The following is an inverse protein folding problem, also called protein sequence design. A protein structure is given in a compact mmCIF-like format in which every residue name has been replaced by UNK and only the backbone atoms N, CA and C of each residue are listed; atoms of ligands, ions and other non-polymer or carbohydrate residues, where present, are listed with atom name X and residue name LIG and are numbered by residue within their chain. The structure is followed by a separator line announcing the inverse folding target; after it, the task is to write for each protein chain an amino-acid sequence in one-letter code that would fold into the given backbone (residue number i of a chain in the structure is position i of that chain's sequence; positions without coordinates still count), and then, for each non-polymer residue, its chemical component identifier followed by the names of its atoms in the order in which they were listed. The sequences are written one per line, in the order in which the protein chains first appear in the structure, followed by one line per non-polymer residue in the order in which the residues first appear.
data_IF_189949665213
#
_entry.id   IF_189949665213
#
_cell.length_a   1.000
_cell.length_b   1.000
_cell.length_c   1.000
_cell.angle_alpha   90.00
_cell.angle_beta   90.00
_cell.angle_gamma   90.00
#
_symmetry.space_group_name_H-M   'P 1'
#
loop_
_entity.id
_entity.type
_entity.pdbx_description
1 polymer ?
#
# COMPACT_ATOMS: atom_id res chain seq x y z
N UNK A 1 6.90 -28.08 17.52
CA UNK A 1 5.75 -27.16 17.88
C UNK A 1 5.71 -26.28 17.62
N UNK A 2 5.33 -25.94 15.89
CA UNK A 2 5.34 -24.32 15.98
C UNK A 2 4.11 -23.84 16.24
N UNK A 3 3.76 -23.14 17.22
CA UNK A 3 2.65 -22.48 17.67
C UNK A 3 2.36 -20.75 16.70
N UNK A 4 1.64 -21.41 15.97
CA UNK A 4 0.54 -20.02 14.77
C UNK A 4 0.05 -19.27 16.20
N UNK A 5 0.60 -18.01 16.53
CA UNK A 5 0.30 -16.66 16.63
C UNK A 5 0.32 -15.85 15.35
N UNK A 6 -0.02 -15.10 14.88
CA UNK A 6 -0.24 -14.04 14.38
C UNK A 6 -1.29 -13.46 13.80
N UNK A 7 -2.38 -13.86 13.31
CA UNK A 7 -3.61 -13.30 12.80
C UNK A 7 -4.27 -12.46 13.86
N UNK A 8 -3.95 -12.75 15.45
CA UNK A 8 -5.33 -11.75 16.16
C UNK A 8 -4.47 -10.34 16.06
N UNK A 9 -3.22 -9.76 16.52
CA UNK A 9 -2.38 -8.93 16.27
C UNK A 9 -2.58 -8.48 14.83
N UNK A 10 -2.20 -8.82 13.95
CA UNK A 10 -1.97 -8.30 12.93
C UNK A 10 -3.46 -7.58 12.85
N UNK A 11 -4.97 -7.72 12.88
CA UNK A 11 -5.63 -7.54 12.68
C UNK A 11 -5.96 -6.42 13.91
N UNK A 12 -5.86 -6.16 14.96
CA UNK A 12 -5.44 -5.27 15.55
C UNK A 12 -4.95 -3.88 14.94
N UNK A 13 -3.64 -3.96 14.53
CA UNK A 13 -2.99 -3.04 14.11
C UNK A 13 -3.83 -2.41 12.83
N UNK A 14 -3.77 -3.04 12.12
CA UNK A 14 -4.65 -2.45 10.82
C UNK A 14 -5.58 -1.81 11.26
N UNK A 15 -6.70 -2.25 12.05
CA UNK A 15 -7.64 -1.63 12.50
C UNK A 15 -7.48 -0.01 13.53
N UNK A 16 -6.23 -0.90 14.02
CA UNK A 16 -6.06 0.83 14.81
C UNK A 16 -5.02 1.98 13.90
N UNK A 17 -4.20 1.35 12.63
CA UNK A 17 -3.95 2.58 11.54
C UNK A 17 -5.42 3.08 10.81
N UNK A 18 -6.74 2.43 10.96
CA UNK A 18 -8.54 2.80 10.35
C UNK A 18 -8.26 3.34 11.06
N UNK A 19 -8.84 3.45 12.46
CA UNK A 19 -8.98 4.33 13.59
C UNK A 19 -8.55 6.02 13.60
N UNK A 20 -6.89 6.07 12.75
CA UNK A 20 -6.73 7.67 13.09
C UNK A 20 -7.09 8.21 12.39
N UNK A 21 -7.57 8.21 10.99
CA UNK A 21 -8.73 9.07 10.03
C UNK A 21 -10.21 9.10 10.04
N UNK A 22 -10.79 8.63 11.02
CA UNK A 22 -11.91 8.59 10.94
C UNK A 22 -12.55 9.58 10.77
N UNK A 23 -12.29 11.13 11.38
CA UNK A 23 -13.31 12.42 10.95
C UNK A 23 -13.34 12.70 9.43
N UNK A 24 -12.31 12.55 8.91
CA UNK A 24 -12.27 13.32 7.53
C UNK A 24 -12.58 12.24 6.57
N UNK A 25 -13.60 10.78 7.17
CA UNK A 25 -13.89 10.01 5.86
C UNK A 25 -15.40 10.22 5.32
N UNK A 26 -15.22 9.77 4.34
CA UNK A 26 -16.63 10.15 3.84
C UNK A 26 -16.96 8.34 3.53
N UNK A 27 -18.46 8.51 3.67
CA UNK A 27 -19.18 6.87 3.70
C UNK A 27 -19.01 6.17 2.94
N UNK A 28 -18.40 4.70 2.87
CA UNK A 28 -18.18 3.88 2.13
C UNK A 28 -16.93 4.35 1.48
N UNK A 29 -16.38 4.92 2.04
CA UNK A 29 -14.55 5.48 1.37
C UNK A 29 -13.71 3.73 1.85
N UNK A 30 -13.19 3.57 0.58
CA UNK A 30 -12.25 2.45 0.94
C UNK A 30 -10.65 2.52 1.06
N UNK A 31 -10.23 2.10 2.26
CA UNK A 31 -9.03 2.62 3.06
C UNK A 31 -8.39 1.08 2.91
N UNK A 32 -6.87 1.70 2.28
CA UNK A 32 -5.71 0.82 2.27
C UNK A 32 -5.57 0.68 3.94
N UNK A 33 -5.05 -1.30 4.05
CA UNK A 33 -5.08 -1.66 5.52
C UNK A 33 -3.64 -1.98 5.13
N UNK A 34 -3.20 -1.94 4.50
CA UNK A 34 -1.73 -2.77 3.59
C UNK A 34 -0.49 -1.61 3.79
N UNK A 35 0.30 -2.94 4.67
CA UNK A 35 1.98 -2.68 5.39
C UNK A 35 2.73 -1.96 4.31
N UNK A 36 3.69 -1.76 4.72
CA UNK A 36 5.40 -0.85 3.77
C UNK A 36 5.23 -1.51 1.99
N UNK A 37 4.75 -0.26 1.41
CA UNK A 37 4.73 -0.52 -0.04
C UNK A 37 6.29 -0.98 -0.70
N UNK A 38 5.71 -2.03 -1.14
CA UNK A 38 7.18 -2.79 -1.27
C UNK A 38 7.95 -2.66 -3.19
N UNK A 39 9.10 -2.81 -3.32
CA UNK A 39 9.34 -1.97 -4.63
C UNK A 39 8.64 -2.90 -5.84
N UNK A 40 8.25 -3.54 -5.71
CA UNK A 40 6.96 -3.86 -7.20
C UNK A 40 6.38 -3.20 -7.45
N UNK A 41 5.34 -2.93 -6.64
CA UNK A 41 4.44 -1.95 -6.30
C UNK A 41 4.93 -0.85 -7.41
N UNK A 42 5.93 -0.26 -6.55
CA UNK A 42 6.36 0.76 -6.26
C UNK A 42 6.97 0.95 -8.57
N UNK A 43 7.95 0.01 -8.97
CA UNK A 43 8.05 -0.03 -9.68
C UNK A 43 6.84 -0.43 -11.34
N UNK A 44 5.57 -0.92 -10.44
CA UNK A 44 4.72 -1.15 -11.51
C UNK A 44 3.90 0.22 -12.10
N UNK A 45 3.76 1.17 -10.65
CA UNK A 45 3.10 2.33 -11.25
C UNK A 45 4.37 3.28 -11.67
N UNK A 46 5.12 3.27 -11.50
CA UNK A 46 5.89 4.23 -12.32
C UNK A 46 5.94 3.98 -13.61
N UNK A 47 5.34 2.23 -14.23
CA UNK A 47 5.66 2.23 -15.74
C UNK A 47 4.38 2.74 -16.14
N UNK A 48 3.15 2.91 -15.08
CA UNK A 48 2.15 3.07 -15.57
C UNK A 48 1.53 4.64 -15.48
N UNK A 49 2.60 5.56 -15.08
CA UNK A 49 2.57 6.91 -15.19
C UNK A 49 3.48 6.97 -16.44
N UNK A 50 4.95 6.56 -16.79
CA UNK A 50 5.46 5.90 -17.80
C UNK A 50 6.02 4.88 -18.65
N UNK A 51 4.81 4.57 -19.20
CA UNK A 51 5.66 3.40 -19.67
C UNK A 51 6.78 3.48 -21.01
N UNK A 52 7.14 4.67 -20.83
CA UNK A 52 8.43 4.57 -21.60
C UNK A 52 9.74 4.39 -20.85
N UNK A 53 10.48 2.86 -20.78
CA UNK A 53 11.50 2.60 -19.95
C UNK A 53 12.26 3.18 -21.18
N UNK A 54 12.42 3.82 -21.46
CA UNK A 54 13.63 4.68 -22.03
C UNK A 54 13.25 5.99 -22.70
N UNK A 55 12.80 6.68 -21.82
CA UNK A 55 12.34 7.96 -21.77
C UNK A 55 13.47 8.96 -21.49
N UNK A 56 14.20 8.53 -20.74
CA UNK A 56 15.28 9.09 -20.06
C UNK A 56 17.03 9.20 -21.06
N UNK A 57 16.57 8.82 -22.38
CA UNK A 57 17.58 9.01 -23.20
C UNK A 57 17.01 9.28 -24.63
N UNK A 58 16.34 9.63 -24.77
CA UNK A 58 15.97 10.05 -26.44
C UNK A 58 16.27 11.90 -26.52
N UNK A 59 16.60 12.24 -25.35
CA UNK A 59 17.54 13.79 -25.81
C UNK A 59 18.85 13.32 -26.47
N UNK A 60 18.49 13.86 -27.77
CA UNK A 60 19.89 13.43 -28.61
C UNK A 60 21.26 13.90 -28.49
#
# INVERSE_FOLDING_TARGET
MTTKLPKIKEKAKTEALVLDHKEDRYPVQQVATDGEVTKKEVKDAVKEINPDLNSLGSRG
#
